data_IF_939440145985
#
_entry.id   IF_939440145985
#
_cell.length_a   1.000
_cell.length_b   1.000
_cell.length_c   1.000
_cell.angle_alpha   90.00
_cell.angle_beta   90.00
_cell.angle_gamma   90.00
#
_symmetry.space_group_name_H-M   'P 1'
#
loop_
_entity.id
_entity.type
_entity.pdbx_description
1 polymer ?
2 non-polymer ?
3 water ?
#
# COMPACT_ATOMS: atom_id res chain seq x y z
N UNK A 5 7.59 17.62 -5.04
CA UNK A 5 7.14 16.27 -5.46
C UNK A 5 8.32 15.32 -5.61
N UNK A 6 8.12 14.08 -5.20
CA UNK A 6 9.14 13.04 -5.28
C UNK A 6 8.61 11.93 -6.18
N UNK A 7 9.43 11.49 -7.13
CA UNK A 7 9.01 10.44 -8.06
C UNK A 7 9.09 9.04 -7.45
N UNK A 8 8.36 8.10 -8.05
CA UNK A 8 8.34 6.71 -7.64
C UNK A 8 8.63 5.88 -8.89
N UNK A 9 9.13 4.66 -8.69
CA UNK A 9 9.48 3.77 -9.80
C UNK A 9 8.28 3.24 -10.57
N UNK A 10 7.11 3.31 -9.95
CA UNK A 10 5.88 2.84 -10.58
C UNK A 10 4.78 3.88 -10.45
N UNK A 11 4.20 4.26 -11.58
CA UNK A 11 3.12 5.22 -11.58
C UNK A 11 1.83 4.57 -11.07
N UNK A 12 1.12 5.27 -10.20
CA UNK A 12 -0.12 4.75 -9.65
C UNK A 12 -1.14 5.85 -9.41
N UNK A 13 -2.40 5.46 -9.29
CA UNK A 13 -3.48 6.41 -9.06
C UNK A 13 -4.15 6.22 -7.71
N UNK A 14 -4.01 7.22 -6.83
CA UNK A 14 -4.66 7.19 -5.52
C UNK A 14 -6.06 7.76 -5.77
N UNK A 15 -7.10 7.02 -5.41
CA UNK A 15 -8.46 7.50 -5.66
C UNK A 15 -9.47 7.04 -4.61
N UNK A 16 -10.64 7.67 -4.60
CA UNK A 16 -11.72 7.35 -3.67
C UNK A 16 -12.75 6.46 -4.34
N UNK A 17 -13.12 5.38 -3.67
CA UNK A 17 -14.08 4.45 -4.25
C UNK A 17 -15.21 4.16 -3.28
N UNK A 18 -16.30 3.62 -3.82
CA UNK A 18 -17.47 3.28 -3.02
C UNK A 18 -17.82 1.80 -3.06
N UNK A 19 -18.06 1.20 -1.88
CA UNK A 19 -18.40 -0.22 -1.86
C UNK A 19 -19.86 -0.24 -2.31
N UNK A 20 -20.23 -1.22 -3.12
CA UNK A 20 -21.61 -1.27 -3.61
C UNK A 20 -22.20 -2.67 -3.62
N UNK A 21 -23.18 -2.89 -2.75
CA UNK A 21 -23.85 -4.18 -2.65
C UNK A 21 -24.41 -4.64 -3.98
N UNK A 36 -23.90 11.19 9.15
CA UNK A 36 -25.32 10.90 8.97
C UNK A 36 -25.62 10.46 7.54
N UNK A 37 -25.58 11.40 6.60
CA UNK A 37 -25.83 11.09 5.19
C UNK A 37 -24.50 10.99 4.46
N UNK A 38 -23.45 10.73 5.23
CA UNK A 38 -22.11 10.57 4.67
C UNK A 38 -21.93 9.09 4.38
N UNK A 39 -21.49 8.77 3.17
CA UNK A 39 -21.27 7.38 2.79
C UNK A 39 -19.81 7.07 3.02
N UNK A 40 -19.51 5.78 3.16
CA UNK A 40 -18.14 5.35 3.36
C UNK A 40 -17.49 5.27 1.99
N UNK A 41 -16.36 5.94 1.85
CA UNK A 41 -15.63 5.91 0.60
C UNK A 41 -14.28 5.31 0.94
N UNK A 42 -13.82 4.40 0.10
CA UNK A 42 -12.57 3.71 0.34
C UNK A 42 -11.40 4.26 -0.46
N UNK A 43 -10.33 4.63 0.23
CA UNK A 43 -9.12 5.14 -0.42
C UNK A 43 -8.32 4.00 -1.05
N UNK A 44 -8.09 4.06 -2.36
CA UNK A 44 -7.31 3.01 -3.00
C UNK A 44 -6.15 3.52 -3.85
N UNK A 45 -5.20 2.64 -4.11
CA UNK A 45 -4.06 2.96 -4.95
C UNK A 45 -3.90 1.90 -6.02
N UNK A 46 -4.13 2.28 -7.27
CA UNK A 46 -4.01 1.35 -8.38
C UNK A 46 -2.72 1.60 -9.15
N UNK A 47 -2.10 0.55 -9.67
CA UNK A 47 -0.91 0.72 -10.48
C UNK A 47 -1.37 1.31 -11.80
N UNK A 48 -0.60 2.24 -12.37
CA UNK A 48 -0.98 2.81 -13.65
C UNK A 48 -0.65 1.78 -14.72
N UNK A 49 0.38 0.98 -14.46
CA UNK A 49 0.78 -0.05 -15.40
C UNK A 49 1.37 -1.25 -14.69
N UNK A 50 0.52 -2.02 -14.01
CA UNK A 50 0.99 -3.20 -13.30
C UNK A 50 1.52 -4.21 -14.31
N UNK A 51 2.55 -4.95 -13.91
CA UNK A 51 3.17 -5.96 -14.77
C UNK A 51 4.06 -5.37 -15.85
N UNK A 52 4.05 -4.05 -15.96
CA UNK A 52 4.91 -3.36 -16.90
C UNK A 52 6.18 -3.09 -16.10
N UNK A 53 7.32 -2.88 -16.78
CA UNK A 53 8.59 -2.62 -16.09
C UNK A 53 8.61 -1.33 -15.28
N UNK A 54 9.36 -1.32 -14.17
CA UNK A 54 9.48 -0.12 -13.32
C UNK A 54 10.35 0.90 -14.06
N UNK A 55 10.33 2.15 -13.63
CA UNK A 55 11.19 3.14 -14.27
C UNK A 55 12.60 2.83 -13.76
N UNK A 56 13.62 3.26 -14.48
CA UNK A 56 15.00 3.04 -14.06
C UNK A 56 15.35 1.57 -13.83
N UNK A 57 14.73 0.67 -14.60
CA UNK A 57 14.98 -0.76 -14.47
C UNK A 57 16.42 -1.11 -14.85
N UNK A 58 17.04 -0.25 -15.65
CA UNK A 58 18.41 -0.46 -16.10
C UNK A 58 19.42 -0.27 -14.96
N UNK A 59 18.98 0.38 -13.89
CA UNK A 59 19.85 0.64 -12.75
C UNK A 59 19.94 -0.56 -11.82
N UNK A 60 19.24 -1.62 -12.17
CA UNK A 60 19.26 -2.83 -11.37
C UNK A 60 20.00 -3.92 -12.12
N UNK A 61 20.63 -4.85 -11.38
CA UNK A 61 21.39 -5.96 -11.99
C UNK A 61 20.54 -6.62 -13.07
N UNK A 62 21.12 -6.84 -14.25
CA UNK A 62 20.36 -7.41 -15.35
C UNK A 62 19.73 -8.79 -15.15
N UNK A 63 20.10 -9.52 -14.11
CA UNK A 63 19.49 -10.83 -13.89
C UNK A 63 18.07 -10.69 -13.33
N UNK A 64 17.78 -9.51 -12.77
CA UNK A 64 16.47 -9.21 -12.21
C UNK A 64 15.50 -8.68 -13.27
N UNK A 65 14.22 -8.81 -12.97
CA UNK A 65 13.18 -8.32 -13.85
C UNK A 65 12.30 -7.39 -13.01
N UNK A 66 12.62 -6.09 -12.98
CA UNK A 66 11.83 -5.13 -12.19
C UNK A 66 10.47 -4.83 -12.81
N UNK A 67 9.41 -5.36 -12.20
CA UNK A 67 8.08 -5.09 -12.70
C UNK A 67 7.23 -4.44 -11.62
N UNK A 68 6.33 -3.55 -12.04
CA UNK A 68 5.41 -2.88 -11.12
C UNK A 68 4.38 -3.90 -10.65
N UNK A 69 4.22 -3.99 -9.34
CA UNK A 69 3.29 -4.94 -8.77
C UNK A 69 2.17 -4.29 -7.96
N UNK A 70 0.96 -4.77 -8.19
CA UNK A 70 -0.22 -4.28 -7.47
C UNK A 70 -0.37 -5.05 -6.16
N UNK A 71 -0.48 -4.33 -5.05
CA UNK A 71 -0.67 -4.94 -3.74
C UNK A 71 -2.10 -4.68 -3.27
N UNK A 72 -2.62 -5.56 -2.41
CA UNK A 72 -3.96 -5.41 -1.90
C UNK A 72 -4.02 -5.67 -0.41
N UNK A 73 -5.06 -5.13 0.23
CA UNK A 73 -5.34 -5.38 1.63
C UNK A 73 -6.78 -5.93 1.54
N UNK A 74 -7.30 -6.50 2.63
CA UNK A 74 -8.67 -7.03 2.60
C UNK A 74 -9.27 -7.21 3.99
N UNK A 75 -10.60 -7.21 4.08
CA UNK A 75 -11.26 -7.38 5.37
C UNK A 75 -10.80 -8.69 5.98
N UNK A 76 -10.31 -8.62 7.21
CA UNK A 76 -9.80 -9.79 7.91
C UNK A 76 -10.48 -10.04 9.25
N UNK A 77 -11.29 -11.09 9.30
CA UNK A 77 -12.01 -11.45 10.52
C UNK A 77 -11.31 -12.62 11.19
N UNK A 78 -11.00 -12.44 12.46
CA UNK A 78 -10.32 -13.50 13.18
C UNK A 78 -11.05 -13.92 14.45
N UNK A 79 -10.96 -15.21 14.75
CA UNK A 79 -11.59 -15.78 15.93
C UNK A 79 -10.65 -16.82 16.53
N UNK A 80 -10.38 -16.69 17.82
CA UNK A 80 -9.52 -17.64 18.52
C UNK A 80 -10.39 -18.57 19.35
N UNK A 81 -10.36 -19.85 19.03
CA UNK A 81 -11.14 -20.83 19.77
C UNK A 81 -10.68 -20.94 21.21
N UNK A 82 -11.34 -21.81 21.97
CA UNK A 82 -11.01 -22.01 23.37
C UNK A 82 -9.75 -22.85 23.54
N UNK A 83 -9.36 -23.58 22.50
CA UNK A 83 -8.16 -24.41 22.57
C UNK A 83 -6.96 -23.72 21.93
N UNK A 84 -7.13 -22.46 21.54
CA UNK A 84 -6.03 -21.72 20.94
C UNK A 84 -6.00 -21.71 19.42
N UNK A 85 -6.86 -22.52 18.80
CA UNK A 85 -6.92 -22.60 17.34
C UNK A 85 -7.47 -21.31 16.75
N UNK A 86 -6.74 -20.75 15.80
CA UNK A 86 -7.15 -19.52 15.14
C UNK A 86 -7.99 -19.81 13.89
N UNK A 87 -9.10 -19.11 13.77
CA UNK A 87 -10.00 -19.29 12.65
C UNK A 87 -10.07 -17.96 11.89
N UNK A 88 -9.58 -17.96 10.65
CA UNK A 88 -9.59 -16.73 9.86
C UNK A 88 -10.59 -16.75 8.71
N UNK A 89 -11.27 -15.62 8.54
CA UNK A 89 -12.21 -15.46 7.45
C UNK A 89 -11.81 -14.21 6.66
N UNK A 90 -11.55 -14.40 5.37
CA UNK A 90 -11.18 -13.30 4.49
C UNK A 90 -12.01 -13.49 3.23
N UNK A 91 -13.32 -13.31 3.38
CA UNK A 91 -14.26 -13.50 2.28
C UNK A 91 -14.80 -12.22 1.66
N UNK A 92 -14.07 -11.12 1.80
CA UNK A 92 -14.54 -9.88 1.21
C UNK A 92 -13.79 -9.64 -0.12
N UNK A 93 -13.89 -8.44 -0.67
CA UNK A 93 -13.22 -8.09 -1.92
C UNK A 93 -11.82 -7.52 -1.63
N UNK A 94 -10.91 -7.64 -2.60
CA UNK A 94 -9.56 -7.13 -2.43
C UNK A 94 -9.51 -5.64 -2.71
N UNK A 95 -8.70 -4.94 -1.93
CA UNK A 95 -8.58 -3.49 -2.04
C UNK A 95 -7.21 -3.06 -2.52
N UNK A 96 -7.11 -2.56 -3.76
CA UNK A 96 -5.82 -2.12 -4.32
C UNK A 96 -5.26 -1.12 -3.31
N UNK A 97 -4.08 -1.41 -2.79
CA UNK A 97 -3.53 -0.55 -1.76
C UNK A 97 -2.17 0.07 -1.97
N UNK A 98 -1.35 -0.52 -2.82
CA UNK A 98 0.01 -0.03 -2.98
C UNK A 98 0.57 -0.54 -4.29
N UNK A 99 1.22 0.34 -5.05
CA UNK A 99 1.83 -0.09 -6.29
C UNK A 99 3.32 0.05 -6.06
N UNK A 100 4.05 -1.05 -6.09
CA UNK A 100 5.49 -0.96 -5.89
C UNK A 100 6.28 -1.87 -6.81
N UNK A 101 7.57 -1.56 -6.93
CA UNK A 101 8.49 -2.29 -7.79
C UNK A 101 8.99 -3.60 -7.17
N UNK A 102 8.77 -4.67 -7.90
CA UNK A 102 9.20 -5.99 -7.47
C UNK A 102 10.28 -6.50 -8.42
N UNK A 103 11.43 -6.85 -7.84
CA UNK A 103 12.53 -7.36 -8.63
C UNK A 103 12.40 -8.88 -8.71
N UNK A 104 11.88 -9.38 -9.83
CA UNK A 104 11.73 -10.82 -10.02
C UNK A 104 13.12 -11.43 -10.20
N UNK A 105 13.47 -12.34 -9.29
CA UNK A 105 14.76 -13.01 -9.33
C UNK A 105 14.92 -13.92 -10.55
N UNK A 106 16.10 -13.86 -11.17
CA UNK A 106 16.36 -14.69 -12.33
C UNK A 106 16.36 -16.16 -11.97
N UNK A 107 16.19 -17.02 -12.98
CA UNK A 107 16.18 -18.45 -12.75
C UNK A 107 17.63 -18.92 -12.58
N UNK A 108 17.84 -19.98 -11.81
CA UNK A 108 19.19 -20.48 -11.59
C UNK A 108 19.20 -21.76 -10.76
N UNK B 4 13.06 -15.12 -1.39
CA UNK B 4 12.17 -15.79 -2.38
C UNK B 4 12.53 -15.38 -3.81
N UNK B 5 11.52 -15.36 -4.67
CA UNK B 5 11.71 -15.01 -6.08
C UNK B 5 11.35 -13.55 -6.34
N UNK B 6 11.02 -12.82 -5.28
CA UNK B 6 10.66 -11.42 -5.39
C UNK B 6 11.29 -10.57 -4.30
N UNK B 7 12.05 -9.56 -4.72
CA UNK B 7 12.72 -8.65 -3.80
C UNK B 7 12.13 -7.25 -3.90
N UNK B 8 12.09 -6.55 -2.76
CA UNK B 8 11.59 -5.18 -2.72
C UNK B 8 12.70 -4.26 -2.23
N UNK B 9 12.68 -3.03 -2.71
CA UNK B 9 13.69 -2.05 -2.35
C UNK B 9 13.57 -1.62 -0.90
N UNK B 10 12.35 -1.62 -0.39
CA UNK B 10 12.14 -1.21 0.98
C UNK B 10 11.60 -2.30 1.86
N UNK B 11 12.29 -2.53 2.97
CA UNK B 11 11.87 -3.54 3.92
C UNK B 11 10.71 -2.92 4.69
N UNK B 12 9.65 -3.69 4.89
CA UNK B 12 8.49 -3.19 5.61
C UNK B 12 7.87 -4.33 6.36
N UNK B 13 6.95 -4.01 7.26
CA UNK B 13 6.29 -5.02 8.06
C UNK B 13 4.79 -4.90 7.91
N UNK B 14 4.12 -6.02 7.63
CA UNK B 14 2.67 -6.04 7.50
C UNK B 14 2.14 -6.77 8.72
N UNK B 15 1.09 -6.22 9.34
CA UNK B 15 0.53 -6.82 10.54
C UNK B 15 -0.90 -6.38 10.77
N UNK B 16 -1.52 -6.93 11.80
CA UNK B 16 -2.89 -6.60 12.14
C UNK B 16 -2.96 -5.66 13.33
N UNK B 17 -3.91 -4.74 13.28
CA UNK B 17 -4.13 -3.78 14.34
C UNK B 17 -5.63 -3.81 14.65
N UNK B 18 -5.98 -3.68 15.92
CA UNK B 18 -7.39 -3.72 16.31
C UNK B 18 -7.89 -2.35 16.73
N UNK B 19 -8.96 -1.86 16.05
CA UNK B 19 -9.60 -0.56 16.30
C UNK B 19 -10.00 -0.34 17.75
N UNK B 20 -9.45 0.71 18.36
CA UNK B 20 -9.72 1.04 19.76
C UNK B 20 -11.18 1.37 20.04
N UNK B 21 -11.92 1.71 18.99
CA UNK B 21 -13.34 2.03 19.13
C UNK B 21 -14.18 1.01 18.37
N UNK B 22 -15.02 0.28 19.10
CA UNK B 22 -15.86 -0.72 18.48
C UNK B 22 -17.30 -0.64 18.97
N UNK B 37 -19.39 -13.97 15.37
CA UNK B 37 -18.56 -14.12 16.56
C UNK B 37 -17.09 -13.82 16.26
N UNK B 38 -16.85 -12.96 15.27
CA UNK B 38 -15.49 -12.61 14.88
C UNK B 38 -15.10 -11.16 15.13
N UNK B 39 -13.79 -10.93 15.21
CA UNK B 39 -13.24 -9.60 15.41
C UNK B 39 -12.68 -9.15 14.07
N UNK B 40 -12.81 -7.87 13.76
CA UNK B 40 -12.27 -7.35 12.51
C UNK B 40 -10.98 -6.58 12.76
N UNK B 41 -9.88 -7.13 12.26
CA UNK B 41 -8.58 -6.49 12.41
C UNK B 41 -8.26 -5.70 11.15
N UNK B 42 -7.51 -4.62 11.31
CA UNK B 42 -7.11 -3.79 10.19
C UNK B 42 -5.67 -4.13 9.81
N UNK B 43 -5.44 -4.39 8.53
CA UNK B 43 -4.09 -4.71 8.06
C UNK B 43 -3.31 -3.44 7.81
N UNK B 44 -2.06 -3.41 8.26
CA UNK B 44 -1.22 -2.24 8.04
C UNK B 44 0.15 -2.66 7.54
N UNK B 45 0.87 -1.73 6.93
CA UNK B 45 2.22 -2.00 6.44
C UNK B 45 3.11 -0.85 6.85
N UNK B 46 4.09 -1.13 7.70
CA UNK B 46 5.00 -0.10 8.19
C UNK B 46 6.42 -0.26 7.67
N UNK B 47 7.05 0.86 7.37
CA UNK B 47 8.43 0.86 6.90
C UNK B 47 9.34 0.47 8.05
N UNK B 48 10.08 -0.62 7.89
CA UNK B 48 11.00 -1.07 8.93
C UNK B 48 12.04 0.03 9.14
N UNK B 49 12.61 0.50 8.04
CA UNK B 49 13.61 1.55 8.10
C UNK B 49 13.12 2.79 7.36
N UNK B 50 12.32 3.60 8.05
CA UNK B 50 11.76 4.81 7.47
C UNK B 50 12.80 5.85 7.07
N UNK B 51 12.78 6.20 5.78
CA UNK B 51 13.67 7.21 5.19
C UNK B 51 15.13 6.83 4.97
N UNK B 52 15.47 5.57 5.20
CA UNK B 52 16.83 5.10 4.95
C UNK B 52 16.86 4.73 3.48
N UNK B 53 18.02 4.86 2.83
CA UNK B 53 18.11 4.51 1.41
C UNK B 53 17.53 3.14 1.05
N UNK B 54 17.00 3.03 -0.17
CA UNK B 54 16.43 1.78 -0.65
C UNK B 54 17.54 0.94 -1.26
N UNK B 55 17.36 -0.37 -1.24
CA UNK B 55 18.35 -1.27 -1.80
C UNK B 55 18.70 -0.81 -3.21
N UNK B 56 19.96 -1.01 -3.60
CA UNK B 56 20.45 -0.62 -4.93
C UNK B 56 20.49 0.89 -5.16
N UNK B 57 20.45 1.67 -4.08
CA UNK B 57 20.48 3.13 -4.18
C UNK B 57 21.75 3.61 -4.89
N UNK B 58 22.85 2.92 -4.64
CA UNK B 58 24.15 3.24 -5.23
C UNK B 58 24.10 3.19 -6.76
N UNK B 59 23.10 2.51 -7.30
CA UNK B 59 22.94 2.39 -8.74
C UNK B 59 22.24 3.61 -9.32
N UNK B 60 21.82 4.52 -8.45
CA UNK B 60 21.14 5.73 -8.86
C UNK B 60 22.01 6.93 -8.53
N UNK B 61 21.94 8.00 -9.34
CA UNK B 61 22.76 9.18 -9.05
C UNK B 61 22.41 9.61 -7.64
N UNK B 62 23.39 10.10 -6.88
CA UNK B 62 23.09 10.52 -5.53
C UNK B 62 22.20 11.74 -5.61
N UNK B 63 22.00 12.21 -6.84
CA UNK B 63 21.13 13.36 -7.11
C UNK B 63 19.80 13.12 -6.41
N UNK B 64 19.13 12.03 -6.78
CA UNK B 64 17.87 11.67 -6.14
C UNK B 64 18.11 10.57 -5.13
N UNK B 65 18.46 10.96 -3.91
CA UNK B 65 18.71 10.00 -2.84
C UNK B 65 17.46 9.15 -2.60
N UNK B 66 17.49 7.89 -3.06
CA UNK B 66 16.37 6.95 -2.91
C UNK B 66 16.17 6.55 -1.45
N UNK B 67 15.02 6.90 -0.89
CA UNK B 67 14.73 6.55 0.49
C UNK B 67 13.35 5.94 0.60
N UNK B 68 13.17 5.13 1.63
CA UNK B 68 11.91 4.45 1.87
C UNK B 68 10.88 5.33 2.59
N UNK B 69 9.79 5.62 1.89
CA UNK B 69 8.72 6.47 2.41
C UNK B 69 7.50 5.71 2.88
N UNK B 70 7.00 6.11 4.05
CA UNK B 70 5.81 5.50 4.64
C UNK B 70 4.58 6.25 4.16
N UNK B 71 3.55 5.53 3.75
CA UNK B 71 2.31 6.15 3.29
C UNK B 71 1.15 5.72 4.17
N UNK B 72 0.12 6.55 4.23
CA UNK B 72 -1.04 6.26 5.05
C UNK B 72 -2.34 6.43 4.29
N UNK B 73 -3.38 5.81 4.80
CA UNK B 73 -4.72 5.94 4.24
C UNK B 73 -5.51 6.44 5.44
N UNK B 74 -6.68 7.01 5.20
CA UNK B 74 -7.48 7.49 6.30
C UNK B 74 -8.93 7.13 6.08
N UNK B 75 -9.64 6.85 7.17
CA UNK B 75 -11.06 6.56 7.08
C UNK B 75 -11.64 7.83 6.46
N UNK B 76 -12.45 7.69 5.42
CA UNK B 76 -12.99 8.87 4.78
C UNK B 76 -14.49 8.81 4.55
N UNK B 77 -15.18 9.83 5.04
CA UNK B 77 -16.62 9.94 4.87
C UNK B 77 -16.91 11.14 3.98
N UNK B 78 -17.68 10.90 2.93
CA UNK B 78 -17.98 11.96 1.99
C UNK B 78 -19.47 12.17 1.75
N UNK B 79 -19.82 13.43 1.50
CA UNK B 79 -21.19 13.80 1.24
C UNK B 79 -21.20 14.79 0.08
N UNK B 80 -22.12 14.57 -0.85
CA UNK B 80 -22.27 15.44 -2.00
C UNK B 80 -23.60 16.19 -1.81
N UNK B 81 -23.52 17.51 -1.66
CA UNK B 81 -24.71 18.32 -1.45
C UNK B 81 -25.57 18.50 -2.70
N UNK B 82 -26.70 19.17 -2.54
CA UNK B 82 -27.61 19.41 -3.66
C UNK B 82 -26.98 20.30 -4.74
N UNK B 83 -26.00 21.13 -4.36
CA UNK B 83 -25.35 21.99 -5.34
C UNK B 83 -24.08 21.31 -5.86
N UNK B 84 -23.92 20.04 -5.51
CA UNK B 84 -22.77 19.30 -5.98
C UNK B 84 -21.50 19.43 -5.17
N UNK B 85 -21.54 20.24 -4.12
CA UNK B 85 -20.37 20.41 -3.27
C UNK B 85 -20.03 19.11 -2.57
N UNK B 86 -18.75 18.76 -2.57
CA UNK B 86 -18.28 17.54 -1.94
C UNK B 86 -17.69 17.82 -0.56
N UNK B 87 -18.35 17.32 0.47
CA UNK B 87 -17.90 17.52 1.85
C UNK B 87 -17.25 16.23 2.38
N UNK B 88 -15.97 16.31 2.73
CA UNK B 88 -15.27 15.12 3.23
C UNK B 88 -14.81 15.22 4.67
N UNK B 89 -15.05 14.14 5.41
CA UNK B 89 -14.67 14.04 6.82
C UNK B 89 -13.68 12.90 6.97
N UNK B 90 -12.54 13.16 7.61
CA UNK B 90 -11.54 12.12 7.79
C UNK B 90 -11.11 11.87 9.22
N UNK B 91 -11.01 10.59 9.56
CA UNK B 91 -10.59 10.16 10.88
C UNK B 91 -9.19 10.70 11.13
N UNK B 92 -8.96 11.21 12.33
CA UNK B 92 -7.67 11.77 12.69
C UNK B 92 -6.56 10.71 12.69
N UNK B 93 -6.95 9.44 12.82
CA UNK B 93 -5.98 8.35 12.87
C UNK B 93 -5.51 7.84 11.51
N UNK B 94 -4.24 8.05 11.23
CA UNK B 94 -3.65 7.59 9.98
C UNK B 94 -3.33 6.10 10.09
N UNK B 95 -3.52 5.40 8.98
CA UNK B 95 -3.26 3.98 8.92
C UNK B 95 -2.10 3.70 7.99
N UNK B 96 -0.98 3.19 8.54
CA UNK B 96 0.19 2.88 7.71
C UNK B 96 -0.26 1.92 6.62
N UNK B 97 -0.02 2.26 5.36
CA UNK B 97 -0.51 1.38 4.30
C UNK B 97 0.47 0.94 3.22
N UNK B 98 1.48 1.74 2.95
CA UNK B 98 2.39 1.43 1.85
C UNK B 98 3.79 1.95 2.13
N UNK B 99 4.79 1.07 2.03
CA UNK B 99 6.17 1.48 2.23
C UNK B 99 6.87 1.29 0.88
N UNK B 100 7.08 2.39 0.17
CA UNK B 100 7.71 2.31 -1.14
C UNK B 100 8.89 3.26 -1.25
N UNK B 101 9.72 3.05 -2.28
CA UNK B 101 10.92 3.86 -2.50
C UNK B 101 10.65 5.17 -3.25
N UNK B 102 11.09 6.28 -2.66
CA UNK B 102 10.88 7.60 -3.25
C UNK B 102 12.17 8.24 -3.79
N UNK B 103 12.12 8.68 -5.04
CA UNK B 103 13.26 9.32 -5.69
C UNK B 103 13.08 10.83 -5.76
N UNK B 104 14.16 11.56 -5.55
CA UNK B 104 14.12 13.02 -5.62
C UNK B 104 14.34 13.46 -7.06
N UNK B 105 13.34 13.22 -7.91
CA UNK B 105 13.45 13.60 -9.32
C UNK B 105 12.47 14.72 -9.64
N UNK B 106 11.72 14.55 -10.73
CA UNK B 106 10.76 15.55 -11.14
C UNK B 106 9.60 14.95 -11.90
X LIG C 1 8.50 1.08 -5.57
X LIG C 1 8.73 2.50 -5.58
X LIG C 1 9.53 0.38 -4.67
X LIG C 1 9.38 0.86 -3.34
X LIG C 1 9.31 -1.12 -4.66
X LIG C 1 10.28 -1.79 -3.85
#
# INVERSE_FOLDING_TARGET
>A
VGGSDERFLCRSIRKLVYPKKGLRADDTWQLIVNNDEYKQAIQIEECEGADQPCDFAANFPQSYNPICKQHYTQQTLASIKSDGELDVVQNSFKIPSCCKCALKTGLEHHHHHH
>B
VGGSDERFLCRSIRKLVYPKKGLRADDTWQLIVNNDEYKQAIQIEECEGADQPCDFAANFPQSYNPICKQHYTQQTLASIKSDGELDVVQNSFKIPSCCKCALKTGLEHHHHHH
>C hetero
1 GOL C1 O1 C2 O2 C3 O3
#
